data_IF_369713371364
#
_entry.id   IF_369713371364
#
_cell.length_a   1.000
_cell.length_b   1.000
_cell.length_c   1.000
_cell.angle_alpha   90.00
_cell.angle_beta   90.00
_cell.angle_gamma   90.00
#
_symmetry.space_group_name_H-M   'P 1'
#
loop_
_entity.id
_entity.type
_entity.pdbx_description
1 polymer ?
#
# COMPACT_ATOMS: atom_id res chain seq x y z
N UNK A 1 21.77 31.22 -23.15
CA UNK A 1 20.92 31.17 -22.32
C UNK A 1 21.35 30.29 -22.01
N UNK A 2 21.84 29.60 -20.43
CA UNK A 2 21.64 28.41 -20.27
C UNK A 2 20.21 28.05 -18.92
N UNK A 3 20.00 27.32 -19.32
CA UNK A 3 18.38 26.54 -18.84
C UNK A 3 18.80 26.05 -17.32
N UNK A 4 18.45 26.01 -16.35
CA UNK A 4 18.97 25.47 -15.32
C UNK A 4 18.17 24.32 -15.30
N UNK A 5 18.38 23.05 -15.00
CA UNK A 5 17.92 21.56 -14.68
C UNK A 5 17.56 22.27 -13.34
N UNK A 6 16.15 21.88 -13.16
CA UNK A 6 15.28 21.29 -11.74
C UNK A 6 15.66 19.82 -11.01
N UNK A 7 16.37 20.06 -10.22
CA UNK A 7 17.44 19.18 -9.74
C UNK A 7 16.31 18.52 -8.50
N UNK A 8 15.29 17.05 -8.55
CA UNK A 8 14.62 16.57 -8.19
C UNK A 8 15.67 15.92 -6.67
N UNK A 9 14.75 16.48 -5.69
CA UNK A 9 15.57 16.25 -4.21
C UNK A 9 15.23 15.02 -3.95
N UNK A 10 16.41 14.12 -4.60
CA UNK A 10 16.70 12.75 -3.29
C UNK A 10 16.20 12.98 -2.35
N UNK A 11 15.25 12.50 -1.74
CA UNK A 11 15.12 12.49 -0.39
C UNK A 11 16.80 11.75 -0.08
N UNK A 12 17.08 12.34 1.09
CA UNK A 12 18.15 12.06 2.11
C UNK A 12 17.71 10.26 2.46
N UNK A 13 18.88 9.30 2.29
CA UNK A 13 19.03 8.07 3.24
C UNK A 13 19.44 9.15 4.45
N UNK A 14 18.68 8.57 5.68
CA UNK A 14 18.98 8.35 7.52
C UNK A 14 20.33 8.59 7.34
N UNK A 15 20.83 8.91 8.05
CA UNK A 15 22.02 9.20 8.77
C UNK A 15 22.65 7.48 9.48
N UNK A 16 23.81 6.80 9.34
CA UNK A 16 24.03 6.23 10.05
C UNK A 16 23.67 6.56 11.54
N UNK A 17 22.74 6.02 12.64
CA UNK A 17 22.52 6.16 14.19
C UNK A 17 21.12 6.80 14.04
N UNK A 18 20.69 7.76 13.07
CA UNK A 18 19.30 8.36 13.25
C UNK A 18 18.52 7.31 13.41
N UNK A 19 17.51 7.04 14.57
CA UNK A 19 16.47 6.43 14.56
C UNK A 19 15.26 6.25 13.66
N UNK A 20 15.47 5.40 12.98
CA UNK A 20 14.46 5.09 11.91
C UNK A 20 13.04 5.18 12.32
N UNK A 21 12.23 5.94 11.60
CA UNK A 21 10.91 6.02 12.18
C UNK A 21 10.38 4.66 11.47
N UNK A 22 9.67 3.67 13.03
CA UNK A 22 9.78 2.58 12.83
C UNK A 22 8.11 2.30 12.26
N UNK A 23 8.11 2.48 10.70
CA UNK A 23 6.75 2.12 10.50
C UNK A 23 6.51 0.18 10.52
N UNK A 24 6.70 -0.21 11.46
CA UNK A 24 6.41 -1.56 11.98
C UNK A 24 4.88 -1.74 11.46
N UNK A 25 4.50 -2.49 10.22
CA UNK A 25 3.17 -3.30 10.40
C UNK A 25 2.86 -3.74 11.14
N UNK A 26 1.87 -3.99 11.92
CA UNK A 26 1.60 -4.86 13.47
C UNK A 26 0.59 -5.69 12.66
N UNK A 27 1.23 -6.96 12.51
CA UNK A 27 1.18 -8.27 11.66
C UNK A 27 0.53 -9.02 12.47
N UNK A 28 0.55 -8.85 13.96
CA UNK A 28 -0.15 -9.58 15.54
C UNK A 28 -0.98 -9.28 15.97
N UNK A 29 -2.29 -8.67 15.37
CA UNK A 29 -3.23 -8.28 15.92
C UNK A 29 -3.75 -9.54 16.45
N UNK A 30 -4.39 -9.68 17.50
CA UNK A 30 -5.48 -10.73 17.80
C UNK A 30 -6.42 -10.20 17.72
N UNK A 31 -7.27 -10.44 16.28
CA UNK A 31 -8.50 -9.74 16.23
C UNK A 31 -9.78 -10.34 16.58
N UNK A 32 -9.12 -12.43 17.01
CA UNK A 32 -10.11 -12.75 17.70
C UNK A 32 -10.71 -12.12 19.02
N UNK A 33 -10.75 -11.47 19.83
CA UNK A 33 -11.08 -10.92 20.70
C UNK A 33 -11.98 -10.13 20.54
N UNK A 34 -11.87 -9.47 19.51
CA UNK A 34 -13.18 -8.66 18.49
C UNK A 34 -14.71 -9.24 19.08
N UNK A 35 -15.58 -8.16 19.33
CA UNK A 35 -16.69 -8.43 19.56
C UNK A 35 -17.32 -9.35 18.05
N UNK A 36 -17.36 -10.96 17.75
CA UNK A 36 -18.04 -11.47 16.37
C UNK A 36 -18.84 -10.82 15.59
N UNK A 37 -19.43 -9.77 15.84
CA UNK A 37 -21.06 -9.52 14.98
C UNK A 37 -20.17 -7.76 14.19
N UNK A 38 -18.54 -7.51 15.09
CA UNK A 38 -18.07 -6.32 14.09
C UNK A 38 -17.22 -6.64 13.04
N UNK A 39 -16.18 -7.94 13.27
CA UNK A 39 -15.82 -8.62 12.76
C UNK A 39 -16.21 -9.17 11.47
N UNK A 40 -17.39 -9.61 11.35
CA UNK A 40 -18.41 -9.92 10.43
C UNK A 40 -19.20 -9.38 9.62
N UNK A 41 -19.17 -7.71 10.13
CA UNK A 41 -19.48 -7.08 9.31
C UNK A 41 -18.40 -5.95 8.53
N UNK A 42 -17.14 -6.35 8.70
CA UNK A 42 -16.10 -5.76 8.19
C UNK A 42 -15.65 -6.87 7.17
N UNK A 43 -16.04 -8.18 7.50
CA UNK A 43 -16.00 -9.16 6.64
C UNK A 43 -16.91 -8.64 5.31
N UNK A 44 -18.35 -8.50 5.86
CA UNK A 44 -19.12 -8.32 4.44
C UNK A 44 -18.80 -7.52 3.66
N UNK A 45 -18.07 -6.02 4.27
CA UNK A 45 -17.53 -4.82 3.47
C UNK A 45 -16.68 -5.18 2.47
N UNK A 46 -15.62 -6.22 2.55
CA UNK A 46 -14.17 -6.69 2.64
C UNK A 46 -14.25 -6.87 0.68
N UNK A 47 -15.56 -8.08 0.52
CA UNK A 47 -15.90 -8.11 -1.33
C UNK A 47 -15.82 -7.33 -2.00
N UNK A 48 -16.45 -6.19 -1.53
CA UNK A 48 -17.29 -4.73 -2.17
C UNK A 48 -15.83 -4.08 -2.20
N UNK A 49 -15.40 -3.48 -1.26
CA UNK A 49 -14.13 -3.24 -1.27
C UNK A 49 -12.80 -3.28 -2.05
N UNK A 50 -12.60 -5.01 -2.58
CA UNK A 50 -11.50 -5.60 -3.31
C UNK A 50 -12.04 -4.78 -4.40
N UNK A 51 -13.30 -5.37 -4.75
CA UNK A 51 -13.86 -4.79 -6.38
C UNK A 51 -14.21 -3.52 -6.55
N UNK A 52 -13.79 -2.51 -5.87
CA UNK A 52 -14.18 -0.91 -5.92
C UNK A 52 -12.59 -0.62 -6.49
N UNK A 53 -11.81 -0.98 -5.59
CA UNK A 53 -10.37 -1.13 -6.36
C UNK A 53 -9.88 -1.44 -6.71
N UNK A 54 -9.84 -3.17 -7.39
CA UNK A 54 -9.43 -3.61 -8.52
C UNK A 54 -10.35 -2.75 -9.33
N UNK A 55 -11.33 -2.12 -9.78
CA UNK A 55 -11.75 -1.32 -10.80
C UNK A 55 -11.06 0.39 -11.15
N UNK A 56 -10.77 0.56 -9.80
CA UNK A 56 -9.67 2.14 -10.31
C UNK A 56 -8.53 1.40 -10.60
N UNK A 57 -7.68 0.50 -10.06
CA UNK A 57 -6.57 -0.46 -10.76
C UNK A 57 -7.14 -0.62 -12.16
N UNK A 58 -7.88 -0.76 -12.45
CA UNK A 58 -8.05 -1.33 -14.25
C UNK A 58 -8.00 0.21 -14.58
N UNK A 59 -8.72 0.47 -14.56
CA UNK A 59 -9.15 2.13 -14.86
C UNK A 59 -7.50 2.78 -14.95
N UNK A 60 -6.85 3.05 -13.58
CA UNK A 60 -5.97 3.83 -13.52
C UNK A 60 -4.73 3.00 -14.64
N UNK A 61 -4.78 1.87 -14.81
CA UNK A 61 -3.39 0.79 -15.17
C UNK A 61 -4.07 1.20 -16.81
N UNK A 62 -5.01 1.29 -17.50
CA UNK A 62 -5.34 1.46 -19.08
C UNK A 62 -5.66 2.59 -19.29
N UNK A 63 -6.46 3.20 -19.07
CA UNK A 63 -7.32 4.75 -19.27
C UNK A 63 -7.02 5.95 -18.91
N UNK A 64 -6.89 5.68 -17.40
CA UNK A 64 -6.39 7.38 -16.49
C UNK A 64 -5.19 7.16 -16.02
N UNK A 65 -4.56 8.42 -16.16
CA UNK A 65 -2.85 8.41 -15.16
C UNK A 65 -3.75 9.17 -13.64
N UNK A 66 -2.87 8.01 -12.80
CA UNK A 66 -3.29 8.19 -11.57
C UNK A 66 -3.35 9.18 -11.11
N UNK A 67 -4.30 9.38 -10.31
CA UNK A 67 -5.12 10.14 -9.57
C UNK A 67 -5.20 10.35 -8.38
N UNK A 68 -4.92 10.76 -7.10
CA UNK A 68 -5.18 10.35 -5.97
C UNK A 68 -6.69 11.38 -5.32
N UNK A 69 -6.72 12.02 -5.95
CA UNK A 69 -7.67 13.67 -5.75
C UNK A 69 -9.06 12.89 -6.34
N UNK A 70 -9.26 11.83 -7.66
CA UNK A 70 -10.03 11.50 -8.36
C UNK A 70 -11.28 11.43 -7.36
N UNK A 71 -12.42 11.92 -7.84
CA UNK A 71 -14.01 12.10 -7.69
C UNK A 71 -14.15 10.08 -7.70
N UNK A 72 -15.44 10.02 -6.56
CA UNK A 72 -15.70 8.57 -6.75
C UNK A 72 -16.37 8.60 -8.37
N UNK A 73 -16.05 7.49 -9.44
CA UNK A 73 -16.99 7.33 -10.23
C UNK A 73 -17.97 6.25 -10.43
N UNK A 74 -17.76 5.11 -9.21
CA UNK A 74 -18.61 4.27 -9.44
C UNK A 74 -19.34 3.75 -7.91
N UNK A 75 -20.65 3.68 -8.00
CA UNK A 75 -21.65 4.02 -7.17
C UNK A 75 -21.38 2.19 -6.19
N UNK A 76 -21.36 2.23 -5.15
CA UNK A 76 -21.13 1.28 -4.23
C UNK A 76 -21.81 1.65 -2.89
N UNK A 77 -22.33 0.72 -1.90
CA UNK A 77 -22.83 0.92 -0.67
C UNK A 77 -21.72 1.25 0.33
N UNK A 78 -20.28 1.59 -0.26
CA UNK A 78 -19.08 2.13 0.64
C UNK A 78 -19.16 3.49 1.26
N UNK A 79 -18.94 3.81 1.76
CA UNK A 79 -18.58 5.51 2.49
C UNK A 79 -18.35 6.07 1.62
N UNK A 80 -17.91 7.36 1.07
CA UNK A 80 -16.91 8.56 0.77
C UNK A 80 -15.62 8.15 1.44
N UNK A 81 -14.91 8.05 2.12
CA UNK A 81 -14.37 7.71 3.31
C UNK A 81 -13.63 6.38 2.35
N UNK A 82 -13.88 5.46 2.71
CA UNK A 82 -13.83 4.00 1.94
C UNK A 82 -13.41 4.33 0.23
N UNK A 83 -14.19 4.75 -0.20
CA UNK A 83 -13.94 5.15 -1.85
C UNK A 83 -12.61 5.63 -1.89
N UNK A 84 -12.13 6.59 -0.81
CA UNK A 84 -11.54 7.59 -1.31
C UNK A 84 -9.61 6.62 -0.79
N UNK A 85 -9.79 5.83 0.04
CA UNK A 85 -8.96 4.90 0.43
C UNK A 85 -8.85 3.76 -0.81
N UNK A 86 -9.60 3.32 -1.35
CA UNK A 86 -10.02 2.93 -2.50
C UNK A 86 -9.14 3.04 -3.78
N UNK A 87 -9.44 4.15 -4.00
CA UNK A 87 -8.56 5.27 -5.12
C UNK A 87 -6.89 5.71 -4.62
N UNK A 88 -6.67 5.88 -3.36
CA UNK A 88 -5.26 6.50 -2.88
C UNK A 88 -4.74 4.88 -3.09
N UNK A 89 -5.35 3.53 -2.79
CA UNK A 89 -4.65 2.53 -2.92
C UNK A 89 -4.37 1.92 -4.64
N UNK A 90 -5.48 1.70 -5.08
CA UNK A 90 -5.75 1.94 -6.58
C UNK A 90 -4.45 2.73 -7.54
N UNK A 91 -3.98 4.06 -6.97
CA UNK A 91 -3.14 4.69 -7.44
C UNK A 91 -1.87 4.76 -7.56
N UNK A 92 -1.85 4.02 -6.23
CA UNK A 92 -0.25 3.39 -5.67
C UNK A 92 0.35 2.26 -6.57
N UNK A 93 -0.75 1.57 -6.17
CA UNK A 93 -0.98 0.19 -7.29
C UNK A 93 -0.28 0.22 -9.36
N UNK A 94 -1.22 1.28 -9.28
CA UNK A 94 -0.93 1.90 -10.96
C UNK A 94 0.25 2.56 -11.02
N UNK A 95 0.80 3.11 -9.76
CA UNK A 95 1.99 3.91 -10.04
C UNK A 95 3.26 2.97 -10.40
N UNK A 96 3.15 2.04 -9.53
CA UNK A 96 4.06 1.14 -9.65
C UNK A 96 4.00 -0.02 -10.68
N UNK A 97 3.06 -0.16 -11.02
CA UNK A 97 3.05 -1.01 -12.38
C UNK A 97 3.32 0.15 -13.54
N UNK A 98 2.99 1.08 -13.89
CA UNK A 98 3.79 1.51 -14.95
C UNK A 98 4.74 1.91 -14.58
N UNK A 99 5.72 2.20 -13.99
CA UNK A 99 6.91 2.30 -13.62
C UNK A 99 7.91 0.93 -13.78
N UNK A 100 7.34 0.06 -13.61
CA UNK A 100 8.07 -1.64 -13.92
C UNK A 100 7.36 -1.19 -15.67
N UNK A 101 6.40 -1.52 -16.03
CA UNK A 101 5.93 -1.79 -17.18
C UNK A 101 7.54 -1.05 -18.22
N UNK A 102 7.04 0.57 -17.71
CA UNK A 102 8.44 1.57 -18.49
C UNK A 102 9.90 0.73 -18.70
N UNK A 103 10.23 0.61 -17.24
CA UNK A 103 11.30 0.11 -17.29
C UNK A 103 11.42 -1.21 -18.10
N UNK A 104 11.28 -2.44 -17.89
CA UNK A 104 11.13 -3.54 -18.55
C UNK A 104 11.15 -3.23 -20.23
N UNK A 105 10.36 -2.25 -20.68
CA UNK A 105 10.15 -2.06 -21.84
C UNK A 105 11.36 -1.30 -22.46
N UNK A 106 12.66 -0.44 -21.78
CA UNK A 106 13.73 -0.05 -21.63
C UNK A 106 14.68 -0.63 -21.67
N UNK A 107 14.28 -1.81 -20.94
CA UNK A 107 15.89 -2.99 -20.81
C UNK A 107 14.95 -3.76 -22.17
N UNK A 108 14.04 -4.08 -22.85
CA UNK A 108 13.60 -4.30 -23.72
C UNK A 108 14.27 -4.04 -25.27
N UNK A 109 14.05 -3.40 -25.22
CA UNK A 109 14.59 -1.94 -26.21
C UNK A 109 16.22 -1.87 -26.65
N UNK A 110 17.03 -1.88 -25.39
CA UNK A 110 18.33 -2.38 -25.38
C UNK A 110 18.95 -3.58 -25.43
N UNK A 111 18.31 -4.62 -24.90
CA UNK A 111 18.51 -5.81 -25.65
C UNK A 111 18.43 -6.14 -27.00
N UNK A 112 17.24 -5.30 -27.81
CA UNK A 112 16.87 -5.71 -29.29
C UNK A 112 17.91 -5.32 -29.97
N UNK A 113 18.49 -3.66 -29.56
CA UNK A 113 19.71 -3.02 -30.17
C UNK A 113 20.80 -4.15 -29.87
N UNK A 114 21.19 -4.45 -29.26
CA UNK A 114 22.47 -5.27 -28.38
C UNK A 114 22.37 -6.47 -29.37
N UNK A 115 21.18 -7.23 -29.71
CA UNK A 115 21.06 -8.29 -30.63
C UNK A 115 20.80 -8.19 -32.46
N UNK A 116 20.57 -6.49 -32.52
CA UNK A 116 20.85 -6.28 -33.54
C UNK A 116 22.51 -6.02 -33.99
N UNK A 117 22.67 -5.42 -33.09
CA UNK A 117 24.63 -4.92 -33.56
C UNK A 117 25.24 -5.94 -33.27
N UNK A 118 25.08 -7.11 -32.31
CA UNK A 118 25.72 -8.29 -32.97
C UNK A 118 25.44 -9.56 -34.08
N UNK A 119 24.33 -9.20 -34.67
CA UNK A 119 23.43 -9.78 -35.88
C UNK A 119 24.21 -8.92 -37.26
N UNK A 120 24.54 -7.70 -36.98
CA UNK A 120 25.11 -6.74 -37.94
C UNK A 120 26.56 -7.33 -38.16
N UNK A 121 27.71 -7.53 -36.91
CA UNK A 121 29.11 -7.99 -37.13
C UNK A 121 29.19 -8.60 -36.88
N UNK A 122 28.71 -9.50 -37.83
CA UNK A 122 29.02 -11.08 -37.65
C UNK A 122 29.66 -11.71 -36.55
N UNK A 123 29.59 -11.35 -35.06
CA UNK A 123 30.31 -12.03 -34.26
C UNK A 123 28.91 -12.50 -33.37
N UNK A 124 28.48 -13.78 -34.57
CA UNK A 124 27.36 -14.52 -34.02
C UNK A 124 27.90 -15.70 -33.60
N UNK A 125 28.47 -15.82 -31.54
CA UNK A 125 28.81 -16.70 -31.24
C UNK A 125 27.55 -17.56 -30.74
N UNK A 126 26.99 -18.98 -31.31
CA UNK A 126 25.63 -19.62 -31.09
C UNK A 126 24.66 -18.58 -31.67
N UNK A 127 23.42 -19.12 -31.79
CA UNK A 127 22.25 -18.61 -32.19
C UNK A 127 20.90 -18.32 -31.28
N UNK A 128 21.65 -16.51 -30.61
CA UNK A 128 21.21 -15.83 -29.47
C UNK A 128 19.45 -15.78 -30.08
N UNK A 129 18.99 -15.81 -28.96
CA UNK A 129 16.98 -15.84 -29.59
C UNK A 129 17.06 -14.59 -29.36
N UNK A 130 16.36 -13.79 -30.64
CA UNK A 130 16.00 -12.30 -30.34
C UNK A 130 14.86 -12.19 -29.11
N UNK A 131 15.26 -11.09 -28.91
CA UNK A 131 14.37 -10.65 -27.80
C UNK A 131 12.94 -10.61 -28.19
N UNK A 132 11.74 -11.01 -27.02
CA UNK A 132 10.42 -10.77 -27.45
C UNK A 132 9.73 -10.53 -26.64
N UNK A 133 8.89 -8.93 -26.80
CA UNK A 133 8.38 -8.01 -25.67
C UNK A 133 6.79 -8.90 -25.61
N UNK A 134 6.94 -9.00 -24.52
CA UNK A 134 5.18 -8.95 -23.94
C UNK A 134 4.54 -7.73 -23.47
N UNK A 135 3.66 -7.78 -23.53
CA UNK A 135 2.38 -6.85 -22.91
C UNK A 135 2.57 -7.09 -21.89
N UNK A 136 2.61 -6.13 -20.41
CA UNK A 136 2.46 -6.70 -18.71
C UNK A 136 0.83 -6.31 -18.66
N UNK A 137 0.75 -7.64 -17.89
CA UNK A 137 -0.92 -7.69 -17.39
C UNK A 137 -1.34 -6.65 -16.30
N UNK A 138 -2.55 -6.58 -16.65
CA UNK A 138 -3.41 -5.50 -15.57
C UNK A 138 -2.86 -6.09 -14.04
N UNK A 139 -2.68 -5.65 -12.97
CA UNK A 139 -2.56 -6.22 -11.78
C UNK A 139 -4.03 -7.12 -11.47
N UNK A 140 -4.23 -7.86 -11.07
CA UNK A 140 -5.33 -8.35 -10.59
C UNK A 140 -5.53 -8.46 -8.87
N UNK A 141 -6.23 -8.14 -7.84
CA UNK A 141 -6.43 -8.27 -6.42
C UNK A 141 -6.60 -9.38 -6.27
N UNK A 142 -6.05 -10.32 -5.36
CA UNK A 142 -6.75 -11.85 -5.15
C UNK A 142 -7.18 -11.89 -3.70
N UNK A 143 -6.72 -10.78 -2.64
CA UNK A 143 -6.88 -10.61 -1.13
C UNK A 143 -7.24 -9.25 -0.87
N UNK A 144 -8.12 -8.73 -0.06
CA UNK A 144 -8.51 -7.56 0.52
C UNK A 144 -7.27 -7.11 1.45
N UNK A 145 -6.64 -6.19 1.05
CA UNK A 145 -6.03 -5.60 1.90
C UNK A 145 -6.10 -4.11 2.29
N UNK A 146 -6.01 -3.39 3.44
CA UNK A 146 -6.92 -2.50 3.63
C UNK A 146 -5.66 -1.72 3.90
N UNK A 147 -5.15 -0.58 3.08
CA UNK A 147 -3.72 0.23 3.47
C UNK A 147 -4.63 1.87 3.99
N UNK A 148 -5.16 1.53 4.91
CA UNK A 148 -6.04 2.86 5.50
C UNK A 148 -5.37 3.96 6.16
N UNK A 149 -5.39 5.13 6.11
CA UNK A 149 -5.10 6.50 6.97
C UNK A 149 -5.89 6.68 7.82
N UNK A 150 -5.20 7.76 8.78
CA UNK A 150 -5.31 7.80 10.02
C UNK A 150 -7.31 8.76 9.79
N UNK A 151 -7.62 9.15 9.10
CA UNK A 151 -9.09 9.06 8.56
C UNK A 151 -10.15 8.30 8.74
N UNK A 152 -9.32 7.47 8.13
CA UNK A 152 -10.50 5.80 8.02
C UNK A 152 -9.97 5.15 9.41
N UNK A 153 -8.94 4.65 9.72
CA UNK A 153 -8.65 3.95 11.26
C UNK A 153 -7.78 5.06 11.88
N UNK A 154 -8.68 4.75 13.30
CA UNK A 154 -7.73 5.30 14.36
C UNK A 154 -7.12 4.36 15.27
N UNK A 155 -5.69 4.50 15.67
CA UNK A 155 -5.36 3.85 16.98
C UNK A 155 -5.54 3.95 18.10
N UNK A 156 -6.16 4.41 19.44
CA UNK A 156 -6.45 4.99 20.42
C UNK A 156 -5.86 4.19 21.45
N UNK A 157 -5.07 4.47 22.71
CA UNK A 157 -4.52 3.76 23.70
C UNK A 157 -6.06 3.70 24.93
N UNK A 158 -6.25 2.43 24.98
CA UNK A 158 -7.16 1.80 25.92
C UNK A 158 -6.90 2.62 27.42
N UNK A 159 -8.04 3.14 28.19
CA UNK A 159 -7.92 3.75 29.12
C UNK A 159 -8.36 2.61 30.36
N UNK A 160 -9.21 2.10 30.63
CA UNK A 160 -9.94 0.88 31.15
C UNK A 160 -10.23 -0.23 30.81
N UNK A 161 -9.16 -0.87 29.92
CA UNK A 161 -9.57 -2.26 29.83
C UNK A 161 -8.24 -3.15 29.58
N UNK A 162 -8.73 -4.36 29.85
CA UNK A 162 -7.55 -5.62 29.43
C UNK A 162 -6.75 -5.08 28.43
N UNK A 163 -7.14 -4.56 27.51
CA UNK A 163 -6.72 -4.03 26.22
C UNK A 163 -5.61 -2.96 26.09
N UNK A 164 -4.82 -3.13 25.28
CA UNK A 164 -3.34 -2.42 25.22
C UNK A 164 -3.98 -0.78 24.61
N UNK A 165 -4.52 -1.09 23.20
CA UNK A 165 -4.98 -0.06 22.51
C UNK A 165 -6.56 -0.53 21.63
N UNK A 166 -7.47 0.37 21.22
CA UNK A 166 -8.62 0.23 20.80
C UNK A 166 -8.08 1.15 19.47
N UNK A 167 -8.37 -0.25 18.25
CA UNK A 167 -8.42 0.33 16.57
C UNK A 167 -10.08 0.70 16.12
N UNK A 168 -9.93 2.00 15.89
CA UNK A 168 -11.22 2.52 15.41
C UNK A 168 -11.36 2.64 13.88
N UNK A 169 -12.34 1.76 13.93
CA UNK A 169 -12.41 1.93 12.45
C UNK A 169 -13.66 2.57 11.93
N UNK A 170 -13.80 3.28 11.26
CA UNK A 170 -14.85 4.19 10.14
C UNK A 170 -15.62 3.08 9.46
N UNK A 171 -17.04 3.15 9.86
CA UNK A 171 -18.26 2.14 8.79
C UNK A 171 -18.58 3.16 8.01
N UNK A 172 -19.47 2.24 7.49
CA UNK A 172 -20.57 3.18 6.68
C UNK A 172 -21.17 4.19 7.55
N UNK A 173 -21.63 3.80 8.74
CA UNK A 173 -22.65 4.76 9.06
C UNK A 173 -21.66 5.62 9.68
N UNK A 174 -21.90 6.91 9.44
CA UNK A 174 -21.24 8.26 9.85
C UNK A 174 -21.59 8.26 11.51
N UNK A 175 -20.62 8.21 12.20
CA UNK A 175 -20.70 8.19 13.74
C UNK A 175 -21.01 7.25 14.55
N UNK A 176 -20.68 6.02 13.68
CA UNK A 176 -20.75 4.58 14.59
C UNK A 176 -19.72 3.83 14.20
N UNK A 177 -18.20 4.32 14.43
CA UNK A 177 -17.15 3.63 14.35
C UNK A 177 -16.75 2.23 15.00
N UNK A 178 -16.46 0.77 14.13
CA UNK A 178 -16.06 -0.07 14.75
C UNK A 178 -14.65 0.03 15.70
N UNK A 179 -15.14 -0.44 17.01
CA UNK A 179 -13.93 -0.24 17.55
C UNK A 179 -13.89 -1.81 17.69
N UNK A 180 -12.15 -1.78 17.75
CA UNK A 180 -12.08 -3.29 17.52
C UNK A 180 -10.47 -3.52 19.04
N UNK A 181 -10.64 -4.43 19.76
CA UNK A 181 -9.79 -4.72 20.58
C UNK A 181 -8.00 -4.62 20.27
N UNK A 182 -7.48 -4.52 20.54
CA UNK A 182 -5.77 -4.58 20.36
C UNK A 182 -5.13 -4.97 21.65
N UNK A 183 -4.64 -6.09 21.57
CA UNK A 183 -4.09 -6.80 22.77
C UNK A 183 -2.33 -6.92 21.57
N UNK A 184 -1.64 -6.40 22.30
CA UNK A 184 0.15 -6.47 21.81
C UNK A 184 0.52 -7.85 22.60
N UNK A 185 1.58 -8.50 21.92
CA UNK A 185 2.68 -9.37 22.61
C UNK A 185 3.58 -8.62 23.39
N UNK A 186 3.86 -9.47 24.58
CA UNK A 186 4.63 -9.13 25.16
C UNK A 186 6.33 -8.33 24.75
N UNK A 187 6.57 -8.95 23.35
CA UNK A 187 7.36 -8.87 22.72
C UNK A 187 7.58 -7.58 21.95
N UNK A 188 6.01 -7.13 21.85
CA UNK A 188 6.23 -6.00 21.09
C UNK A 188 5.85 -5.10 22.13
N UNK A 189 5.61 -5.02 23.28
CA UNK A 189 5.22 -3.96 24.38
C UNK A 189 6.74 -3.94 24.58
N UNK A 190 7.75 -4.39 25.12
CA UNK A 190 8.82 -4.10 25.15
C UNK A 190 10.04 -3.45 24.45
N UNK A 191 9.78 -3.98 23.00
CA UNK A 191 10.27 -2.89 21.74
C UNK A 191 9.68 -1.71 21.27
N UNK A 192 8.28 -1.36 22.12
CA UNK A 192 7.21 -0.13 22.03
C UNK A 192 7.98 0.75 23.18
N UNK A 193 8.31 0.45 24.43
CA UNK A 193 8.96 0.41 25.81
C UNK A 193 10.40 1.17 25.63
N UNK A 194 10.80 2.88 25.82
CA UNK A 194 11.83 3.25 25.62
C UNK A 194 12.65 2.86 26.61
N UNK A 195 13.69 2.20 26.49
CA UNK A 195 15.04 1.40 27.44
C UNK A 195 15.66 2.65 28.65
N UNK A 196 15.51 3.87 28.09
CA UNK A 196 15.93 5.03 29.02
C UNK A 196 14.64 5.97 29.94
N UNK A 197 13.65 6.16 29.63
CA UNK A 197 12.17 6.61 30.28
C UNK A 197 11.26 5.40 30.52
N UNK A 198 11.46 4.36 30.51
CA UNK A 198 10.52 2.94 30.65
C UNK A 198 9.06 3.73 29.89
N UNK A 199 8.76 4.56 29.31
CA UNK A 199 7.83 5.02 28.27
C UNK A 199 7.64 4.24 27.34
N UNK A 200 5.84 4.15 26.94
CA UNK A 200 6.03 3.28 25.57
C UNK A 200 5.55 4.49 24.57
N UNK A 201 6.53 4.10 23.41
CA UNK A 201 6.77 5.01 22.46
C UNK A 201 5.29 4.87 21.54
N UNK A 202 4.83 6.52 21.44
CA UNK A 202 3.48 6.54 20.71
C UNK A 202 3.65 5.53 19.11
N UNK A 203 2.99 4.97 18.66
CA UNK A 203 2.59 4.09 17.73
C UNK A 203 2.17 5.26 16.90
N UNK A 204 3.01 5.48 15.43
CA UNK A 204 2.81 6.33 14.44
C UNK A 204 1.47 5.69 14.05
N UNK A 205 0.26 6.85 13.60
CA UNK A 205 -0.95 6.27 13.12
C UNK A 205 -1.35 5.47 12.26
N UNK A 206 -0.30 5.23 10.91
CA UNK A 206 -0.73 3.97 9.94
C UNK A 206 -0.62 2.61 10.44
N UNK A 207 -1.83 2.06 10.01
CA UNK A 207 -2.08 0.61 10.58
C UNK A 207 -1.99 -0.29 9.02
N UNK A 208 -1.40 -1.16 8.40
CA UNK A 208 -1.72 -2.35 8.04
C UNK A 208 -2.11 -3.19 8.36
N UNK A 209 -3.49 -3.67 7.87
CA UNK A 209 -4.30 -4.90 8.28
C UNK A 209 -4.09 -5.89 6.82
N UNK A 210 -3.37 -6.93 7.88
CA UNK A 210 -3.45 -7.85 6.74
C UNK A 210 -4.45 -9.04 7.35
N UNK A 211 -4.78 -10.29 6.39
CA UNK A 211 -5.47 -10.91 7.00
C UNK A 211 -4.43 -12.19 7.44
#
# INVERSE_FOLDING_TARGET
MKSASKHRNKKNRAAVGEPYPVTKAVTHIRLVEANPGKLAALDALAPVYLALCQRYVTLFCTQEMPDKLRDPLYATPLSERWHRVAIMQAVGIAQSWRSNRAMAYQQYQHDLQCYQAHHTDGTADAPAKEPQWHEWNVPTLHQPCLQANVNVVKLEPSRDSTYDYWLSISTLEKGHPIQVPVKLSAYHKEALTDPKTHQVRKLNSSVQLNK
#
